data_IF_061882479282
#
_entry.id   IF_061882479282
#
_cell.length_a   1.000
_cell.length_b   1.000
_cell.length_c   1.000
_cell.angle_alpha   90.00
_cell.angle_beta   90.00
_cell.angle_gamma   90.00
#
_symmetry.space_group_name_H-M   'P 1'
#
loop_
_entity.id
_entity.type
_entity.pdbx_description
1 polymer ?
#
# COMPACT_ATOMS: atom_id res chain seq x y z
N UNK A 1 -15.85 2.42 -10.34
CA UNK A 1 -16.18 2.23 -9.06
C UNK A 1 -15.17 2.83 -8.30
N UNK A 2 -14.87 3.27 -7.03
CA UNK A 2 -13.54 3.67 -6.54
C UNK A 2 -13.25 2.18 -5.31
N UNK A 3 -11.64 2.16 -5.12
CA UNK A 3 -11.18 0.95 -3.73
C UNK A 3 -11.71 1.17 -2.33
N UNK A 4 -12.09 0.33 -2.11
CA UNK A 4 -13.09 0.35 -0.11
C UNK A 4 -12.30 -0.95 0.28
N UNK A 5 -12.40 -0.92 1.58
CA UNK A 5 -11.88 -1.64 2.81
C UNK A 5 -13.56 -2.24 2.89
N UNK A 6 -13.58 -3.80 2.92
CA UNK A 6 -14.22 -4.48 3.52
C UNK A 6 -13.86 -5.65 4.74
N UNK A 7 -14.63 -5.96 5.87
CA UNK A 7 -14.78 -7.39 6.24
C UNK A 7 -13.69 -8.31 5.84
N UNK A 8 -13.07 -9.21 6.30
CA UNK A 8 -12.08 -10.59 5.52
C UNK A 8 -13.55 -11.32 5.50
N UNK A 9 -13.83 -12.04 4.39
CA UNK A 9 -15.05 -12.78 4.40
C UNK A 9 -14.50 -13.88 2.91
N UNK A 10 -14.02 -14.60 2.98
CA UNK A 10 -14.20 -16.20 1.83
C UNK A 10 -14.67 -16.02 1.21
N UNK A 11 -16.50 -16.03 1.71
CA UNK A 11 -17.28 -16.27 0.87
C UNK A 11 -17.62 -14.96 -0.38
N UNK A 12 -17.18 -13.95 -0.10
CA UNK A 12 -17.53 -12.64 -0.40
C UNK A 12 -16.58 -12.73 -2.02
N UNK A 13 -17.09 -12.32 -3.15
CA UNK A 13 -16.31 -12.49 -4.04
C UNK A 13 -16.53 -10.81 -4.66
N UNK A 14 -14.49 -10.55 -4.95
CA UNK A 14 -14.44 -8.97 -5.98
C UNK A 14 -15.19 -9.16 -6.83
N UNK A 15 -15.78 -7.70 -7.36
CA UNK A 15 -16.45 -7.82 -8.58
C UNK A 15 -15.23 -8.15 -9.96
N UNK A 16 -16.26 -8.37 -10.80
CA UNK A 16 -15.20 -8.55 -12.28
C UNK A 16 -14.34 -7.68 -12.38
N UNK A 17 -13.06 -8.10 -13.04
CA UNK A 17 -11.88 -7.62 -13.02
C UNK A 17 -11.14 -6.84 -11.90
N UNK A 18 -11.84 -6.97 -10.38
CA UNK A 18 -10.84 -6.40 -9.36
C UNK A 18 -10.33 -7.79 -8.71
N UNK A 19 -9.60 -7.27 -7.60
CA UNK A 19 -9.16 -8.32 -6.91
C UNK A 19 -9.69 -7.52 -5.48
N UNK A 20 -9.53 -8.53 -4.39
CA UNK A 20 -9.33 -8.83 -2.77
C UNK A 20 -8.39 -9.13 -2.47
N UNK A 21 -7.37 -8.27 -1.82
CA UNK A 21 -5.98 -8.39 -0.88
C UNK A 21 -6.64 -8.34 0.54
N UNK A 22 -5.51 -9.81 1.41
CA UNK A 22 -5.77 -9.45 2.96
C UNK A 22 -4.99 -8.17 3.07
N UNK A 23 -6.22 -7.07 3.67
CA UNK A 23 -5.01 -5.76 4.21
C UNK A 23 -4.87 -5.94 5.85
N UNK A 24 -4.67 -6.72 6.10
CA UNK A 24 -4.39 -7.33 7.95
C UNK A 24 -5.91 -6.72 8.61
N UNK A 25 -5.53 -6.37 10.18
CA UNK A 25 -6.52 -5.90 11.03
C UNK A 25 -6.66 -4.19 11.03
N UNK A 26 -7.73 -3.84 10.71
CA UNK A 26 -7.97 -2.21 10.94
C UNK A 26 -9.18 -2.01 11.76
N UNK A 27 -8.94 -0.97 12.83
CA UNK A 27 -10.07 -1.22 13.82
C UNK A 27 -10.21 -2.29 14.49
N UNK A 28 -9.59 -3.19 14.77
CA UNK A 28 -9.65 -4.17 15.50
C UNK A 28 -10.18 -5.28 14.72
N UNK A 29 -10.62 -5.13 13.44
CA UNK A 29 -11.38 -6.15 12.36
C UNK A 29 -10.04 -6.36 11.31
N UNK A 30 -9.93 -8.22 10.93
CA UNK A 30 -9.65 -8.55 9.79
C UNK A 30 -10.34 -8.09 8.75
N UNK A 31 -9.60 -7.70 7.76
CA UNK A 31 -10.35 -6.41 6.39
C UNK A 31 -9.38 -7.24 5.32
N UNK A 32 -10.38 -6.64 4.41
CA UNK A 32 -9.54 -6.90 2.79
C UNK A 32 -9.68 -5.63 1.88
N UNK A 33 -8.73 -5.18 1.31
CA UNK A 33 -8.88 -4.50 0.18
C UNK A 33 -9.09 -4.86 -1.04
N UNK A 34 -10.34 -4.05 -1.46
CA UNK A 34 -10.88 -4.30 -2.92
C UNK A 34 -10.81 -3.27 -4.03
N UNK A 35 -9.87 -3.95 -4.89
CA UNK A 35 -9.52 -2.45 -6.06
C UNK A 35 -9.20 -3.28 -7.08
N UNK A 36 -9.29 -2.84 -8.60
CA UNK A 36 -9.05 -2.89 -9.64
C UNK A 36 -7.66 -2.63 -9.78
N UNK A 37 -6.30 -3.42 -9.68
CA UNK A 37 -4.96 -3.77 -10.51
C UNK A 37 -5.10 -2.98 -11.15
N UNK A 38 -5.58 -2.93 -12.30
CA UNK A 38 -5.01 -2.04 -14.06
C UNK A 38 -5.55 -0.75 -13.87
N UNK A 39 -6.33 -0.15 -12.63
CA UNK A 39 -6.35 1.02 -12.41
C UNK A 39 -5.92 1.85 -11.03
N UNK A 40 -5.72 0.98 -10.21
CA UNK A 40 -5.24 1.68 -8.62
C UNK A 40 -4.12 1.15 -8.03
N UNK A 41 -3.41 1.79 -7.27
CA UNK A 41 -2.08 1.29 -6.60
C UNK A 41 -2.37 1.56 -5.53
N UNK A 42 -2.87 0.11 -4.56
CA UNK A 42 -2.11 0.58 -3.07
C UNK A 42 -1.25 0.39 -2.40
N UNK A 43 -1.26 1.32 -1.59
CA UNK A 43 0.38 0.89 -0.52
C UNK A 43 0.08 1.14 0.98
N UNK A 44 0.56 0.37 1.64
CA UNK A 44 0.09 0.60 3.21
C UNK A 44 1.41 0.81 3.66
N UNK A 45 1.42 2.00 4.61
CA UNK A 45 2.23 2.33 5.74
C UNK A 45 2.03 1.93 6.97
N UNK A 46 2.88 0.93 7.37
CA UNK A 46 3.35 0.29 8.59
C UNK A 46 4.20 0.78 9.56
N UNK A 47 3.81 2.07 10.27
CA UNK A 47 4.52 2.68 11.06
C UNK A 47 4.16 4.03 11.25
N UNK A 48 4.73 4.84 12.06
CA UNK A 48 4.48 6.16 12.40
C UNK A 48 5.12 6.85 11.24
N UNK A 49 4.36 7.25 10.51
CA UNK A 49 4.50 8.08 9.10
C UNK A 49 5.15 9.45 9.46
N UNK A 50 6.72 9.32 9.37
CA UNK A 50 7.03 10.27 9.37
C UNK A 50 6.91 11.74 8.65
N UNK A 51 7.41 13.15 9.47
CA UNK A 51 6.81 14.07 8.44
C UNK A 51 7.06 14.00 6.90
N UNK A 52 8.11 13.16 6.58
CA UNK A 52 8.32 13.63 5.28
C UNK A 52 7.10 12.33 4.25
N UNK A 53 6.74 11.47 5.02
CA UNK A 53 6.24 10.05 4.03
C UNK A 53 4.65 10.13 3.52
N UNK A 54 4.09 11.28 4.50
CA UNK A 54 2.77 11.47 3.91
C UNK A 54 2.85 12.76 2.86
N UNK A 55 4.15 13.71 2.53
CA UNK A 55 4.01 15.06 1.37
C UNK A 55 4.44 13.74 0.61
N UNK A 56 5.63 13.07 0.70
CA UNK A 56 5.94 12.67 -0.55
C UNK A 56 4.67 11.40 -1.36
N UNK A 57 4.03 10.72 -0.71
CA UNK A 57 3.15 9.91 -1.21
C UNK A 57 1.82 10.96 -1.54
N UNK A 58 1.49 11.71 -1.32
CA UNK A 58 0.72 13.13 -1.92
C UNK A 58 1.39 13.69 -3.32
N UNK A 59 2.37 14.11 -3.06
CA UNK A 59 3.49 14.11 -3.93
C UNK A 59 3.16 13.51 -5.40
N UNK A 60 3.34 11.95 -4.65
CA UNK A 60 3.33 10.91 -6.39
C UNK A 60 1.66 10.69 -6.83
N UNK A 61 1.15 11.63 -6.18
CA UNK A 61 -0.55 11.09 -6.12
C UNK A 61 -1.03 10.43 -5.83
N UNK A 62 -0.80 10.06 -4.43
CA UNK A 62 -1.76 8.72 -3.62
C UNK A 62 -2.53 10.00 -2.64
N UNK A 63 -3.77 9.15 -2.46
CA UNK A 63 -4.57 9.68 -1.51
C UNK A 63 -4.84 8.71 -0.51
N UNK A 64 -5.18 9.52 0.60
CA UNK A 64 -5.76 8.33 2.00
C UNK A 64 -6.71 7.30 1.53
N UNK A 65 -6.81 6.54 2.03
CA UNK A 65 -7.96 5.58 1.65
C UNK A 65 -8.26 5.05 2.91
N UNK A 66 -7.60 4.60 4.05
CA UNK A 66 -7.39 4.34 5.74
C UNK A 66 -6.75 4.82 6.78
N UNK A 67 -6.93 4.91 7.80
CA UNK A 67 -6.07 5.05 8.85
C UNK A 67 -6.37 4.68 9.99
N UNK A 68 -5.63 3.27 10.65
CA UNK A 68 -6.04 3.50 12.30
C UNK A 68 -4.60 3.44 12.95
N UNK A 69 -4.66 4.48 13.48
CA UNK A 69 -3.54 4.18 14.73
C UNK A 69 -2.19 4.32 13.76
N UNK A 70 -1.15 3.93 13.87
CA UNK A 70 0.14 4.01 13.02
C UNK A 70 0.37 3.35 11.79
N UNK A 71 -1.23 3.23 11.27
CA UNK A 71 -1.10 2.49 9.81
C UNK A 71 -1.59 2.75 9.18
N UNK A 72 -1.60 3.52 7.73
CA UNK A 72 -2.06 4.08 6.80
C UNK A 72 -2.18 3.56 5.59
N UNK A 73 -3.31 3.92 5.15
CA UNK A 73 -3.48 2.91 3.57
C UNK A 73 -3.80 4.17 2.46
N UNK A 74 -2.95 4.14 1.28
CA UNK A 74 -2.99 4.71 0.14
C UNK A 74 -3.35 4.38 -1.17
N UNK A 75 -4.48 5.29 -1.85
CA UNK A 75 -4.43 4.46 -3.20
C UNK A 75 -4.23 5.75 -4.46
N UNK A 76 -2.92 5.02 -5.27
CA UNK A 76 -3.58 6.60 -6.86
C UNK A 76 -4.05 5.82 -7.72
N UNK A 77 -4.61 6.35 -8.59
CA UNK A 77 -5.23 5.68 -10.14
C UNK A 77 -3.81 6.56 -10.64
N UNK A 78 -4.10 5.27 -11.24
CA UNK A 78 -3.19 4.86 -12.76
C UNK A 78 -4.07 5.42 -13.75
N UNK A 79 -3.87 6.94 -13.96
CA UNK A 79 -4.55 7.05 -15.52
C UNK A 79 -4.07 6.25 -16.87
N UNK A 80 -5.14 5.00 -17.24
CA UNK A 80 -5.17 4.46 -18.27
C UNK A 80 -3.93 4.54 -19.16
N UNK A 81 -2.63 4.12 -19.07
CA UNK A 81 -1.70 4.80 -19.78
C UNK A 81 -0.33 4.35 -19.12
N UNK A 82 -0.01 3.32 -18.44
CA UNK A 82 1.11 2.25 -18.71
C UNK A 82 1.34 0.87 -18.61
N UNK A 83 1.22 -0.18 -19.46
CA UNK A 83 0.84 -1.54 -19.42
C UNK A 83 1.89 -2.15 -18.75
N UNK A 84 1.99 -3.02 -17.72
CA UNK A 84 2.46 -4.10 -17.31
C UNK A 84 3.33 -3.93 -15.81
N UNK A 85 2.51 -3.76 -14.74
CA UNK A 85 3.16 -4.54 -13.30
C UNK A 85 2.43 -5.77 -13.49
N UNK A 86 3.24 -7.08 -13.42
CA UNK A 86 2.77 -8.16 -13.32
C UNK A 86 1.78 -8.27 -11.92
N UNK A 87 0.68 -8.92 -11.92
CA UNK A 87 0.03 -9.45 -10.40
C UNK A 87 0.70 -10.22 -9.60
N UNK A 88 1.57 -9.58 -8.01
CA UNK A 88 1.51 -10.88 -7.12
C UNK A 88 2.93 -10.16 -6.30
N UNK A 89 3.15 -8.77 -5.82
CA UNK A 89 4.06 -8.70 -4.94
C UNK A 89 3.14 -7.37 -4.60
N UNK A 90 2.58 -7.31 -2.93
CA UNK A 90 2.66 -6.57 -2.16
C UNK A 90 4.00 -6.38 -1.86
N UNK A 91 4.83 -5.16 -2.05
CA UNK A 91 6.30 -5.22 -1.57
C UNK A 91 6.27 -4.12 -0.26
N UNK A 92 6.69 -4.95 0.76
CA UNK A 92 6.52 -3.78 2.16
C UNK A 92 7.84 -3.01 1.38
N UNK A 93 7.22 -1.48 1.87
CA UNK A 93 7.93 -0.20 1.97
C UNK A 93 8.87 -0.48 3.31
N UNK A 94 10.00 -1.40 3.32
CA UNK A 94 11.01 -1.19 4.44
C UNK A 94 11.85 -0.42 4.54
N UNK A 95 11.89 0.76 5.66
CA UNK A 95 12.43 1.95 5.32
C UNK A 95 13.91 1.62 5.58
N UNK A 96 15.20 2.06 4.68
CA UNK A 96 16.01 1.57 5.06
C UNK A 96 17.14 2.09 5.66
N UNK A 97 17.60 1.32 7.04
CA UNK A 97 18.64 2.31 7.89
C UNK A 97 19.38 2.96 6.88
N UNK A 98 20.53 4.12 6.97
CA UNK A 98 21.47 4.19 5.90
C UNK A 98 22.64 3.54 6.54
N UNK A 99 23.12 2.38 6.85
CA UNK A 99 24.12 2.06 7.05
C UNK A 99 25.58 3.13 6.46
N UNK A 100 25.60 3.43 7.27
CA UNK A 100 27.24 4.36 6.72
C UNK A 100 28.39 2.96 7.12
N UNK A 101 29.00 2.89 5.46
CA UNK A 101 29.98 2.18 5.73
C UNK A 101 31.31 2.88 6.39
N UNK A 102 31.68 2.39 7.23
CA UNK A 102 33.40 2.85 7.92
C UNK A 102 34.31 1.53 7.33
N UNK A 103 35.22 2.18 6.52
CA UNK A 103 35.71 1.35 5.68
C UNK A 103 37.35 1.82 6.89
N UNK A 104 37.71 0.77 7.25
CA UNK A 104 39.19 0.79 7.89
C UNK A 104 40.14 -0.03 6.66
N UNK A 105 41.19 0.60 6.60
CA UNK A 105 42.20 0.16 5.64
C UNK A 105 43.11 -0.26 5.88
N UNK A 106 43.45 -1.10 6.97
CA UNK A 106 45.31 -1.42 7.35
C UNK A 106 45.59 -1.71 6.24
N UNK A 107 47.08 -1.43 5.61
CA UNK A 107 48.12 -1.85 5.28
C UNK A 107 49.73 -1.41 5.92
#
# INVERSE_FOLDING_TARGET
>A
MKPFLRAANRARLAPVGWVSEPAGTWAGRQVEVVFDPRRHQIVMVRNEPGDTTRPALAGEGFRRLAVDGQQEMWVRDHAAGTAHQAPGRVVPIEAQPQAVQIQGRGL
#
